data_IF_903174768020
#
_entry.id   IF_903174768020
#
_cell.length_a   1.000
_cell.length_b   1.000
_cell.length_c   1.000
_cell.angle_alpha   90.00
_cell.angle_beta   90.00
_cell.angle_gamma   90.00
#
_symmetry.space_group_name_H-M   'P 1'
#
loop_
_entity.id
_entity.type
_entity.pdbx_description
1 polymer ?
#
# COMPACT_ATOMS: atom_id res chain seq x y z
N UNK A 1 -16.38 -8.16 -8.79
CA UNK A 1 -16.74 -7.89 -7.35
C UNK A 1 -18.09 -6.85 -7.39
N UNK A 2 -17.78 -5.67 -7.27
CA UNK A 2 -18.55 -4.53 -7.44
C UNK A 2 -20.38 -4.51 -7.79
N UNK A 3 -20.48 -5.07 -8.99
CA UNK A 3 -21.80 -5.24 -9.14
C UNK A 3 -22.49 -6.88 -8.56
N UNK A 4 -21.68 -7.50 -7.88
CA UNK A 4 -22.19 -8.80 -7.37
C UNK A 4 -22.15 -8.69 -5.67
N UNK A 5 -22.16 -7.06 -5.30
CA UNK A 5 -22.13 -6.96 -3.90
C UNK A 5 -21.00 -7.88 -3.07
N UNK A 6 -20.00 -8.52 -3.49
CA UNK A 6 -18.94 -9.01 -2.84
C UNK A 6 -18.05 -8.17 -2.55
N UNK A 7 -17.34 -8.20 -1.65
CA UNK A 7 -16.30 -7.51 -0.54
C UNK A 7 -15.09 -8.09 -1.31
N UNK A 8 -13.93 -6.93 -1.19
CA UNK A 8 -13.02 -7.50 -2.05
C UNK A 8 -11.48 -7.69 -0.26
N UNK A 9 -10.28 -8.56 -0.66
CA UNK A 9 -9.40 -8.92 -0.04
C UNK A 9 -8.52 -8.34 -0.83
N UNK A 10 -7.32 -7.62 -0.69
CA UNK A 10 -6.14 -7.30 -1.92
C UNK A 10 -4.75 -7.75 -0.93
N UNK A 11 -4.73 -8.42 -1.37
CA UNK A 11 -3.21 -9.23 -0.84
C UNK A 11 -2.23 -8.94 -1.64
N UNK A 12 -0.59 -8.34 -0.56
CA UNK A 12 0.55 -8.52 -1.53
C UNK A 12 1.22 -7.45 -0.72
N UNK A 13 2.53 -7.63 -1.24
CA UNK A 13 3.65 -6.78 -0.55
C UNK A 13 3.56 -5.36 -0.43
N UNK A 14 4.02 -4.81 0.30
CA UNK A 14 4.19 -3.23 0.09
C UNK A 14 5.16 -2.74 -0.80
N UNK A 15 4.18 -1.64 -1.26
CA UNK A 15 4.30 -0.76 -2.47
C UNK A 15 3.77 -1.28 -3.47
N UNK A 16 3.58 -2.33 -3.65
CA UNK A 16 2.92 -3.28 -5.02
C UNK A 16 1.93 -2.89 -5.99
N UNK A 17 1.54 -1.37 -4.97
CA UNK A 17 0.27 -0.55 -6.12
C UNK A 17 -1.26 -0.66 -5.67
N UNK A 18 -1.66 -1.37 -4.55
CA UNK A 18 -2.56 -1.63 -3.75
C UNK A 18 -3.67 -0.79 -4.15
N UNK A 19 -3.24 0.08 -3.07
CA UNK A 19 -4.14 1.62 -2.60
C UNK A 19 -4.25 2.48 -4.54
N UNK A 20 -3.24 2.35 -4.90
CA UNK A 20 -3.40 2.57 -6.53
C UNK A 20 -4.26 2.32 -7.53
N UNK A 21 -4.66 0.98 -7.16
CA UNK A 21 -5.59 0.00 -8.11
C UNK A 21 -6.71 0.85 -7.31
N UNK A 22 -6.90 0.74 -6.40
CA UNK A 22 -8.15 1.19 -5.70
C UNK A 22 -8.91 2.38 -5.77
N UNK A 23 -7.53 3.39 -6.04
CA UNK A 23 -7.80 5.09 -6.71
C UNK A 23 -8.44 4.69 -7.87
N UNK A 24 -7.81 3.97 -8.90
CA UNK A 24 -8.08 4.14 -9.83
C UNK A 24 -9.57 3.36 -10.30
N UNK A 25 -9.96 1.98 -9.16
CA UNK A 25 -11.06 1.81 -9.78
C UNK A 25 -12.15 2.40 -9.24
N UNK A 26 -11.90 3.30 -8.07
CA UNK A 26 -13.10 4.38 -7.61
C UNK A 26 -13.13 5.50 -8.55
N UNK A 27 -11.93 5.29 -9.36
CA UNK A 27 -12.58 6.55 -10.32
C UNK A 27 -13.46 5.99 -11.79
N UNK A 28 -12.53 4.63 -11.72
CA UNK A 28 -13.48 4.52 -13.02
C UNK A 28 -15.01 4.17 -12.93
N UNK A 29 -15.72 3.56 -11.61
CA UNK A 29 -16.67 3.47 -11.22
C UNK A 29 -17.31 4.52 -10.50
N UNK A 30 -16.84 5.59 -10.91
CA UNK A 30 -17.15 7.05 -10.08
C UNK A 30 -18.05 6.70 -9.04
N UNK A 31 -17.01 6.27 -7.89
CA UNK A 31 -17.51 6.18 -6.58
C UNK A 31 -16.79 7.00 -5.21
N UNK A 32 -17.42 7.52 -5.16
CA UNK A 32 -16.24 8.04 -3.74
C UNK A 32 -15.71 6.92 -2.78
N UNK A 33 -14.15 7.31 -2.26
CA UNK A 33 -13.20 6.01 -2.13
C UNK A 33 -13.31 6.57 -0.64
N UNK A 34 -13.67 6.04 0.08
CA UNK A 34 -13.13 6.73 1.87
C UNK A 34 -12.01 5.80 2.59
N UNK A 35 -10.50 6.18 2.49
CA UNK A 35 -9.41 5.33 2.96
C UNK A 35 -9.52 4.96 4.10
N UNK A 36 -9.13 4.66 4.88
CA UNK A 36 -8.51 4.39 6.46
C UNK A 36 -7.38 3.77 6.58
N UNK A 37 -6.59 4.77 7.27
CA UNK A 37 -5.23 3.44 7.43
C UNK A 37 -5.78 2.59 8.88
N UNK A 38 -5.23 1.65 8.84
CA UNK A 38 -5.87 1.00 9.88
C UNK A 38 -4.17 0.59 11.06
N UNK A 39 -4.48 0.57 11.85
CA UNK A 39 -3.06 0.66 13.06
C UNK A 39 -3.78 0.21 14.58
N UNK A 40 -2.78 -0.11 15.39
CA UNK A 40 -3.24 -0.45 16.94
C UNK A 40 -3.94 0.40 17.33
N UNK A 41 -4.14 1.70 17.40
CA UNK A 41 -4.97 2.93 18.42
C UNK A 41 -5.95 2.94 17.56
N UNK A 42 -6.49 2.46 16.37
CA UNK A 42 -7.75 2.50 15.93
C UNK A 42 -8.97 2.21 15.94
N UNK A 43 -9.92 2.48 16.33
CA UNK A 43 -11.11 1.73 17.65
C UNK A 43 -11.98 1.42 16.55
N UNK A 44 -13.11 1.00 16.92
CA UNK A 44 -14.61 0.57 16.43
C UNK A 44 -15.31 2.10 16.36
N UNK A 45 -14.72 2.56 17.44
CA UNK A 45 -15.56 4.13 17.53
C UNK A 45 -15.47 5.24 16.27
N UNK A 46 -13.97 5.05 16.20
CA UNK A 46 -13.53 6.05 15.12
C UNK A 46 -13.84 5.43 13.24
N UNK A 47 -14.39 4.17 13.31
CA UNK A 47 -14.71 3.97 12.13
C UNK A 47 -16.33 4.19 12.42
N UNK A 48 -17.18 3.73 12.74
CA UNK A 48 -18.62 4.02 13.54
C UNK A 48 -18.86 5.23 13.44
N UNK A 49 -18.23 5.96 14.54
CA UNK A 49 -19.20 7.27 14.99
C UNK A 49 -18.86 7.71 16.50
N UNK A 50 -18.67 8.49 17.19
CA UNK A 50 -19.01 9.68 18.21
C UNK A 50 -20.14 10.62 18.64
N UNK A 51 -20.29 10.49 19.79
CA UNK A 51 -21.03 11.81 20.20
C UNK A 51 -19.64 12.69 20.12
N UNK A 52 -19.85 14.44 19.40
CA UNK A 52 -19.17 15.34 19.68
C UNK A 52 -19.76 16.65 21.03
N UNK A 53 -19.36 17.07 21.72
CA UNK A 53 -19.66 18.33 22.68
C UNK A 53 -19.94 19.45 21.99
N UNK A 54 -20.42 20.02 20.86
CA UNK A 54 -20.42 21.24 20.19
C UNK A 54 -21.51 22.00 20.65
N UNK A 55 -21.26 23.75 20.73
CA UNK A 55 -22.42 24.56 20.49
C UNK A 55 -22.96 24.04 22.43
N UNK A 56 -22.83 23.87 23.21
CA UNK A 56 -23.27 23.31 24.30
C UNK A 56 -24.20 22.16 23.79
N UNK A 57 -23.94 21.52 23.09
CA UNK A 57 -25.18 20.32 22.35
C UNK A 57 -24.34 19.00 22.64
N UNK A 58 -24.57 17.39 23.10
CA UNK A 58 -23.93 16.62 22.52
C UNK A 58 -24.73 16.06 20.87
N UNK A 59 -23.71 16.17 19.76
CA UNK A 59 -24.02 15.72 18.74
C UNK A 59 -23.52 14.54 17.87
N UNK A 60 -24.10 13.85 17.71
CA UNK A 60 -23.81 12.47 16.80
C UNK A 60 -23.13 12.97 15.38
N UNK A 61 -21.28 12.23 15.02
CA UNK A 61 -21.05 12.35 14.09
C UNK A 61 -20.05 10.87 13.48
N UNK A 62 -21.10 11.13 12.37
CA UNK A 62 -20.56 9.41 11.68
C UNK A 62 -19.10 9.37 11.66
N UNK A 63 -18.78 8.21 11.54
CA UNK A 63 -17.41 7.68 11.42
C UNK A 63 -17.26 7.31 9.39
N UNK A 64 -16.22 7.35 9.00
CA UNK A 64 -16.25 6.98 7.47
C UNK A 64 -16.13 5.98 7.11
N UNK A 65 -16.42 4.54 7.94
CA UNK A 65 -17.34 3.50 7.86
C UNK A 65 -19.02 3.60 7.56
N UNK A 66 -19.75 4.31 8.47
CA UNK A 66 -20.87 4.85 8.93
C UNK A 66 -21.38 5.71 7.58
N UNK A 67 -20.19 6.50 6.91
CA UNK A 67 -20.54 7.93 5.60
C UNK A 67 -20.58 6.99 4.51
N UNK A 68 -19.57 5.88 4.50
CA UNK A 68 -19.92 5.03 3.52
C UNK A 68 -20.96 4.14 2.90
N UNK A 69 -21.33 3.45 4.41
CA UNK A 69 -22.67 2.70 4.50
C UNK A 69 -23.89 3.10 4.37
N UNK A 70 -23.83 4.21 4.39
CA UNK A 70 -24.72 5.21 4.27
C UNK A 70 -25.62 5.75 2.67
N UNK A 71 -24.38 6.29 2.33
CA UNK A 71 -24.20 7.67 1.05
C UNK A 71 -23.60 6.70 -0.42
N UNK A 72 -23.42 5.36 0.15
CA UNK A 72 -22.53 4.21 -0.59
C UNK A 72 -20.80 5.09 -1.06
N UNK A 73 -20.43 3.81 -1.85
CA UNK A 73 -18.73 4.42 -1.87
C UNK A 73 -18.05 2.66 -2.00
N UNK A 74 -16.82 3.40 -1.57
CA UNK A 74 -15.59 2.25 -1.63
C UNK A 74 -15.21 2.58 -0.07
N UNK A 75 -15.24 1.67 0.88
CA UNK A 75 -14.66 1.78 1.93
C UNK A 75 -13.64 1.02 2.07
N UNK A 76 -12.41 1.37 1.80
CA UNK A 76 -10.92 1.13 2.17
C UNK A 76 -10.32 1.01 3.20
N UNK A 77 -10.21 -0.07 3.78
CA UNK A 77 -9.04 -0.34 5.13
C UNK A 77 -8.13 -0.79 4.60
N UNK A 78 -7.30 -0.11 5.40
CA UNK A 78 -5.63 -0.27 4.72
C UNK A 78 -4.69 -0.65 5.80
N UNK A 79 -3.90 -1.76 5.64
CA UNK A 79 -3.35 -2.40 6.69
C UNK A 79 -4.22 -3.61 7.62
N UNK A 80 -5.11 -3.30 7.51
CA UNK A 80 -6.36 -4.40 8.22
C UNK A 80 -6.04 -5.19 9.79
N UNK A 81 -5.03 -5.76 9.32
CA UNK A 81 -4.67 -6.86 10.24
C UNK A 81 -3.51 -5.61 11.46
N UNK A 82 -3.07 -4.18 11.24
CA UNK A 82 -3.06 -3.48 12.41
C UNK A 82 -4.04 -3.09 13.09
N UNK A 83 -5.37 -3.27 12.63
CA UNK A 83 -6.18 -3.12 13.52
C UNK A 83 -6.68 -3.77 14.77
N UNK A 84 -7.18 -3.49 15.46
CA UNK A 84 -7.66 -4.44 17.13
C UNK A 84 -8.50 -5.31 16.23
N UNK A 85 -8.82 -6.38 17.28
CA UNK A 85 -9.61 -7.55 16.65
C UNK A 85 -11.36 -7.29 16.72
N UNK A 86 -11.36 -5.87 17.82
CA UNK A 86 -12.79 -5.43 18.05
C UNK A 86 -13.24 -5.02 16.48
N UNK A 87 -12.42 -4.37 16.15
CA UNK A 87 -12.55 -3.54 15.12
C UNK A 87 -12.87 -4.56 13.72
N UNK A 88 -12.60 -5.58 13.44
CA UNK A 88 -12.84 -6.38 12.41
C UNK A 88 -13.54 -7.06 12.79
N UNK A 89 -14.64 -7.26 14.33
CA UNK A 89 -15.99 -7.86 14.61
C UNK A 89 -16.95 -7.02 13.58
N UNK A 90 -16.85 -5.37 14.08
CA UNK A 90 -17.98 -4.55 13.43
C UNK A 90 -18.16 -4.46 11.44
N UNK A 91 -17.40 -5.08 10.84
CA UNK A 91 -17.09 -5.08 9.47
C UNK A 91 -17.77 -6.55 9.11
N UNK A 92 -18.39 -7.40 9.96
CA UNK A 92 -18.45 -8.87 9.49
C UNK A 92 -20.32 -8.81 9.03
N UNK A 93 -20.93 -8.08 9.48
CA UNK A 93 -22.60 -7.87 9.30
C UNK A 93 -22.72 -6.88 7.83
N UNK A 94 -21.82 -6.33 7.62
CA UNK A 94 -21.39 -5.74 6.23
C UNK A 94 -20.95 -6.31 5.26
N UNK A 95 -20.37 -7.75 5.87
CA UNK A 95 -19.73 -8.55 4.64
C UNK A 95 -20.16 -9.78 4.08
N UNK A 96 -21.81 -10.15 5.15
CA UNK A 96 -23.00 -11.11 4.66
C UNK A 96 -23.86 -10.58 4.03
N UNK A 97 -25.08 -11.35 3.72
CA UNK A 97 -25.95 -11.17 2.94
C UNK A 97 -26.91 -10.39 3.85
N UNK A 98 -26.60 -9.61 4.76
CA UNK A 98 -27.32 -8.82 5.89
C UNK A 98 -27.38 -7.51 5.20
N UNK A 99 -25.91 -6.94 5.07
CA UNK A 99 -25.57 -5.94 4.50
C UNK A 99 -25.86 -4.58 5.57
N UNK A 100 -25.47 -4.62 6.80
CA UNK A 100 -25.80 -4.01 7.78
C UNK A 100 -24.97 -3.30 8.74
N UNK A 101 -24.88 -2.03 8.88
CA UNK A 101 -24.19 -1.62 10.19
C UNK A 101 -24.91 -1.26 11.49
N UNK A 102 -24.38 -1.89 12.50
CA UNK A 102 -24.99 -1.77 13.69
C UNK A 102 -24.30 -0.73 14.64
N UNK A 103 -24.61 0.49 15.22
CA UNK A 103 -24.60 1.65 15.42
C UNK A 103 -24.76 1.79 16.92
N UNK A 104 -24.34 0.97 17.83
CA UNK A 104 -24.60 0.44 19.37
C UNK A 104 -24.76 2.04 20.07
N UNK A 105 -24.23 3.06 19.78
CA UNK A 105 -24.24 4.31 20.34
C UNK A 105 -25.46 5.05 20.35
N UNK A 106 -25.93 5.09 19.07
CA UNK A 106 -27.63 5.99 18.47
C UNK A 106 -28.52 4.40 19.03
N UNK A 107 -28.19 3.23 19.15
CA UNK A 107 -29.02 2.05 18.97
C UNK A 107 -29.91 1.71 17.43
N UNK A 108 -29.06 2.23 16.08
CA UNK A 108 -29.66 2.05 14.64
C UNK A 108 -29.02 0.66 14.22
N UNK A 109 -29.69 1.02 12.78
CA UNK A 109 -29.55 -0.15 12.72
C UNK A 109 -29.24 -0.18 11.22
N UNK A 110 -28.34 0.53 10.56
CA UNK A 110 -27.98 1.34 8.97
C UNK A 110 -27.57 0.28 7.85
N UNK A 111 -28.96 0.25 7.06
CA UNK A 111 -28.74 -0.79 5.86
C UNK A 111 -27.44 -0.31 5.17
N UNK A 112 -26.65 -0.67 4.20
CA UNK A 112 -25.65 -0.42 3.42
C UNK A 112 -26.28 0.01 2.25
N UNK A 113 -25.84 1.04 1.59
CA UNK A 113 -26.59 1.75 0.25
C UNK A 113 -26.07 0.78 -0.54
N UNK A 114 -26.78 0.79 -1.84
CA UNK A 114 -26.18 -0.20 -3.01
C UNK A 114 -24.92 -0.37 -3.39
N UNK A 115 -24.81 1.08 -3.39
CA UNK A 115 -23.27 1.56 -3.90
C UNK A 115 -22.31 1.34 -3.11
N UNK A 116 -22.78 0.38 -1.88
CA UNK A 116 -21.92 0.66 -0.70
C UNK A 116 -20.63 -0.84 -1.33
N UNK A 117 -19.28 -0.62 -1.24
CA UNK A 117 -18.37 -1.58 -1.43
C UNK A 117 -17.14 -1.66 -0.35
N UNK A 118 -16.96 -2.92 0.68
CA UNK A 118 -15.86 -2.67 1.40
C UNK A 118 -14.74 -3.42 0.67
N UNK A 119 -13.53 -2.79 0.98
CA UNK A 119 -12.06 -3.49 0.65
C UNK A 119 -11.34 -3.24 1.93
N UNK A 120 -10.36 -4.47 1.87
CA UNK A 120 -9.24 -4.57 2.77
C UNK A 120 -8.44 -4.81 2.39
N UNK A 121 -6.97 -4.31 2.92
CA UNK A 121 -5.61 -4.49 2.63
C UNK A 121 -5.07 -5.33 3.52
N UNK A 122 -3.94 -6.07 3.59
CA UNK A 122 -2.90 -6.81 4.11
C UNK A 122 -1.75 -7.14 3.12
N UNK A 123 -0.76 -7.09 4.00
CA UNK A 123 0.57 -7.78 3.73
C UNK A 123 0.94 -9.00 4.12
N UNK A 124 0.96 -10.40 3.38
CA UNK A 124 0.93 -11.74 4.16
C UNK A 124 2.22 -11.91 4.40
N UNK A 125 3.13 -11.65 4.10
CA UNK A 125 4.37 -11.87 4.13
C UNK A 125 5.08 -11.09 5.40
N UNK A 126 4.40 -9.77 6.40
CA UNK A 126 4.70 -9.29 7.67
C UNK A 126 4.37 -9.37 8.98
N UNK A 127 3.83 -10.65 8.50
CA UNK A 127 3.09 -11.22 9.96
C UNK A 127 3.41 -12.27 10.99
N UNK A 128 3.92 -11.83 11.80
CA UNK A 128 3.57 -12.72 13.09
C UNK A 128 2.64 -13.65 13.34
N UNK A 129 2.65 -15.34 13.26
CA UNK A 129 1.51 -15.99 13.80
C UNK A 129 0.38 -15.01 14.18
N UNK A 130 0.52 -14.31 15.25
CA UNK A 130 -0.34 -13.62 15.79
C UNK A 130 -1.07 -12.52 15.39
N UNK A 131 -1.04 -12.00 14.06
CA UNK A 131 -1.67 -10.58 13.54
C UNK A 131 -2.21 -11.15 12.09
N UNK A 132 -2.96 -11.81 12.28
CA UNK A 132 -3.52 -12.56 10.65
C UNK A 132 -4.89 -12.76 10.72
N UNK A 133 -5.96 -12.20 9.89
CA UNK A 133 -7.34 -12.27 9.57
C UNK A 133 -7.87 -13.68 10.08
N UNK A 134 -9.14 -13.77 10.83
CA UNK A 134 -9.49 -14.81 11.59
C UNK A 134 -9.98 -15.38 9.93
N UNK A 135 -10.22 -17.00 9.42
CA UNK A 135 -10.36 -18.14 8.95
C UNK A 135 -11.98 -17.59 8.69
N UNK A 136 -12.60 -17.32 9.50
CA UNK A 136 -14.48 -16.76 9.93
C UNK A 136 -14.03 -15.38 8.76
N UNK A 137 -13.37 -14.47 8.88
CA UNK A 137 -13.22 -13.03 8.04
C UNK A 137 -13.08 -13.30 6.61
N UNK A 138 -11.97 -14.11 6.20
CA UNK A 138 -11.14 -14.02 4.86
C UNK A 138 -12.61 -14.66 4.50
N UNK A 139 -13.28 -15.74 5.03
CA UNK A 139 -14.48 -16.62 4.07
C UNK A 139 -15.65 -15.39 3.46
N UNK A 140 -15.67 -14.44 3.84
CA UNK A 140 -16.70 -13.94 3.29
C UNK A 140 -15.88 -12.59 2.27
N UNK A 141 -14.91 -12.44 1.60
CA UNK A 141 -14.09 -11.95 1.28
C UNK A 141 -13.91 -12.66 -0.38
N UNK A 142 -13.85 -12.37 -1.77
CA UNK A 142 -13.26 -12.74 -2.59
C UNK A 142 -11.81 -12.01 -2.76
N UNK A 143 -10.53 -12.56 -2.45
CA UNK A 143 -9.22 -12.26 -2.97
C UNK A 143 -8.93 -12.05 -3.90
N UNK A 144 -7.98 -10.89 -3.87
CA UNK A 144 -7.10 -10.18 -5.10
C UNK A 144 -5.69 -10.17 -5.41
N UNK A 145 -4.85 -11.47 -5.42
CA UNK A 145 -3.50 -11.33 -5.59
C UNK A 145 -2.68 -10.45 -6.15
N UNK A 146 -1.82 -9.41 -5.08
CA UNK A 146 -0.95 -8.75 -5.86
C UNK A 146 0.44 -9.10 -5.57
N UNK A 147 1.16 -8.88 -6.67
CA UNK A 147 2.84 -9.27 -7.01
C UNK A 147 3.83 -7.94 -7.28
N UNK A 148 4.70 -7.81 -7.02
CA UNK A 148 5.51 -6.38 -7.61
C UNK A 148 5.16 -6.88 -9.27
N UNK A 149 5.11 -5.86 -10.15
CA UNK A 149 4.87 -5.43 -11.35
C UNK A 149 5.84 -6.59 -12.53
N UNK A 150 5.65 -6.92 -13.35
CA UNK A 150 6.54 -7.17 -14.58
C UNK A 150 7.79 -6.18 -14.67
N UNK A 151 9.07 -6.68 -15.27
CA UNK A 151 10.19 -5.44 -15.33
C UNK A 151 9.67 -4.70 -16.53
N UNK A 152 9.28 -5.07 -17.08
CA UNK A 152 9.13 -3.91 -18.56
C UNK A 152 7.84 -3.06 -17.72
N UNK A 153 6.81 -3.58 -17.06
CA UNK A 153 5.48 -2.65 -16.36
C UNK A 153 5.98 -1.05 -15.64
N UNK A 154 6.95 -2.26 -14.91
CA UNK A 154 7.84 -1.24 -13.26
C UNK A 154 8.88 -0.70 -14.05
N UNK A 155 9.32 -0.95 -15.37
CA UNK A 155 10.17 0.08 -15.79
C UNK A 155 9.03 1.28 -16.41
N UNK A 156 8.16 1.42 -16.94
CA UNK A 156 6.85 2.32 -17.13
C UNK A 156 6.61 3.10 -15.88
N UNK A 157 6.40 2.39 -15.05
CA UNK A 157 6.07 2.99 -13.80
C UNK A 157 7.14 3.98 -13.60
N UNK A 158 8.43 3.71 -13.21
CA UNK A 158 9.49 4.42 -12.89
C UNK A 158 9.48 5.68 -13.62
N UNK A 159 9.50 5.90 -15.12
CA UNK A 159 9.59 6.44 -16.48
C UNK A 159 8.83 7.59 -15.70
N UNK A 160 7.41 7.23 -16.13
CA UNK A 160 6.38 7.99 -15.70
C UNK A 160 6.08 8.84 -14.14
N UNK A 161 6.60 8.16 -13.09
CA UNK A 161 6.65 8.85 -11.85
C UNK A 161 7.55 9.55 -11.47
N UNK A 162 8.71 9.00 -11.77
CA UNK A 162 9.99 9.82 -11.63
C UNK A 162 10.42 10.52 -12.35
N UNK A 163 10.28 10.82 -14.06
CA UNK A 163 10.49 11.61 -15.15
C UNK A 163 11.80 10.64 -15.88
N UNK A 164 12.49 9.81 -14.85
CA UNK A 164 14.14 9.26 -15.55
C UNK A 164 13.70 8.84 -16.74
N UNK A 165 14.43 9.01 -18.07
CA UNK A 165 14.83 8.21 -18.74
C UNK A 165 14.37 6.69 -18.82
N UNK A 166 13.95 5.94 -20.23
CA UNK A 166 13.71 4.92 -20.41
C UNK A 166 14.89 3.73 -20.36
N UNK A 167 16.03 3.71 -20.91
CA UNK A 167 17.21 2.90 -20.37
C UNK A 167 17.19 2.86 -18.86
N UNK A 168 17.21 3.90 -18.40
CA UNK A 168 18.00 4.30 -16.81
C UNK A 168 16.46 4.05 -16.44
N UNK A 169 15.36 3.37 -16.12
CA UNK A 169 13.70 3.03 -15.74
C UNK A 169 14.20 2.07 -15.79
N UNK A 170 14.82 0.86 -16.87
CA UNK A 170 14.80 -0.55 -17.54
C UNK A 170 15.89 -0.84 -16.47
N UNK A 171 17.12 -0.51 -16.53
CA UNK A 171 18.11 -1.07 -15.38
C UNK A 171 17.45 -0.53 -14.24
N UNK A 172 17.15 0.12 -13.42
CA UNK A 172 15.98 0.47 -12.52
C UNK A 172 15.50 -1.07 -12.00
N UNK A 173 14.30 -1.23 -12.76
CA UNK A 173 13.76 -2.08 -13.08
C UNK A 173 14.38 -3.61 -12.84
N UNK A 174 15.35 -3.98 -13.66
CA UNK A 174 16.16 -5.07 -14.01
C UNK A 174 16.79 -5.20 -11.74
N UNK A 175 17.30 -3.59 -11.45
CA UNK A 175 18.13 -4.08 -10.29
C UNK A 175 17.18 -4.19 -9.63
N UNK A 176 16.01 -3.93 -9.33
CA UNK A 176 15.34 -3.94 -8.26
C UNK A 176 14.90 -5.57 -8.32
N UNK A 177 14.41 -6.00 -9.43
CA UNK A 177 14.24 -7.48 -9.89
C UNK A 177 15.24 -7.96 -8.75
N UNK A 178 16.66 -8.14 -8.77
CA UNK A 178 17.76 -8.65 -8.34
C UNK A 178 17.57 -8.41 -7.08
N UNK A 179 17.77 -7.44 -6.73
CA UNK A 179 17.81 -7.17 -5.08
C UNK A 179 16.43 -7.83 -4.61
N UNK A 180 15.45 -7.89 -4.70
CA UNK A 180 14.31 -8.74 -4.31
C UNK A 180 14.99 -10.43 -4.40
N UNK A 181 15.75 -11.06 -4.91
CA UNK A 181 16.26 -12.01 -4.66
C UNK A 181 16.81 -12.74 -3.50
N UNK A 182 17.46 -11.21 -2.48
CA UNK A 182 18.32 -11.12 -1.26
C UNK A 182 16.96 -11.42 -0.63
N UNK A 183 15.80 -11.42 -0.86
CA UNK A 183 14.95 -11.98 0.06
C UNK A 183 14.75 -13.04 1.17
N UNK A 184 14.78 -13.39 2.27
CA UNK A 184 15.64 -14.39 3.33
C UNK A 184 16.79 -14.89 3.42
N UNK A 185 17.75 -13.48 2.56
CA UNK A 185 19.17 -13.58 2.89
C UNK A 185 19.35 -12.58 3.43
N UNK A 186 18.94 -12.02 4.97
CA UNK A 186 19.15 -10.79 5.73
C UNK A 186 18.08 -9.74 4.82
N UNK A 187 17.46 -9.96 3.95
CA UNK A 187 16.07 -9.12 3.60
C UNK A 187 15.21 -9.59 4.55
N UNK A 188 14.11 -8.90 5.44
CA UNK A 188 12.86 -9.70 5.35
C UNK A 188 11.86 -9.18 4.15
N UNK A 189 11.95 -8.13 3.63
CA UNK A 189 10.87 -7.42 2.15
C UNK A 189 11.59 -7.27 1.46
N UNK A 190 11.48 -7.50 0.07
CA UNK A 190 12.13 -7.32 -1.04
C UNK A 190 11.65 -5.57 -1.71
N UNK A 191 12.67 -4.98 -2.28
CA UNK A 191 12.84 -3.50 -2.64
C UNK A 191 10.90 -3.28 -3.09
N UNK A 192 10.42 -2.53 -2.90
CA UNK A 192 9.15 -2.05 -3.18
C UNK A 192 9.09 -1.31 -5.35
N UNK A 193 8.34 -1.14 -5.46
CA UNK A 193 8.38 -0.16 -6.95
C UNK A 193 8.13 1.43 -6.66
N UNK A 194 7.91 1.75 -5.18
CA UNK A 194 7.75 2.89 -4.46
C UNK A 194 9.20 3.49 -4.47
N UNK A 195 10.39 2.45 -3.87
CA UNK A 195 11.58 2.91 -3.64
C UNK A 195 12.06 3.26 -5.20
N UNK A 196 12.15 2.23 -5.84
CA UNK A 196 12.90 2.23 -7.37
C UNK A 196 12.33 4.08 -7.63
N UNK A 197 10.67 3.81 -7.49
CA UNK A 197 10.53 5.22 -7.97
C UNK A 197 11.20 6.48 -6.90
N UNK A 198 11.57 6.72 -6.11
CA UNK A 198 12.25 7.63 -4.78
C UNK A 198 13.88 7.41 -5.48
N UNK A 199 14.60 6.06 -5.81
CA UNK A 199 15.38 6.19 -6.73
C UNK A 199 15.61 6.88 -8.08
N UNK A 200 14.72 6.98 -8.31
CA UNK A 200 14.59 7.46 -10.05
C UNK A 200 14.42 9.29 -9.93
N UNK A 201 13.55 9.50 -8.87
CA UNK A 201 13.66 10.97 -8.33
C UNK A 201 14.91 11.64 -7.65
N UNK A 202 15.73 10.85 -7.33
CA UNK A 202 17.00 11.66 -6.41
C UNK A 202 17.89 11.75 -7.84
N UNK A 203 17.65 10.69 -8.50
CA UNK A 203 18.91 11.23 -9.56
C UNK A 203 18.73 11.77 -10.73
N UNK A 204 16.59 12.37 -10.72
CA UNK A 204 16.47 13.51 -11.46
C UNK A 204 16.57 14.97 -10.96
N UNK A 205 17.10 14.93 -9.32
CA UNK A 205 17.74 15.69 -8.46
C UNK A 205 18.92 15.83 -8.44
N UNK A 206 19.67 15.32 -9.17
CA UNK A 206 21.37 15.01 -9.52
C UNK A 206 22.02 14.11 -8.50
N UNK A 207 21.60 13.31 -7.76
CA UNK A 207 22.33 12.06 -8.05
C UNK A 207 22.80 11.36 -8.44
N UNK A 208 24.00 10.69 -8.15
CA UNK A 208 24.30 9.42 -9.16
C UNK A 208 23.32 8.03 -8.50
N UNK A 209 23.14 7.31 -9.54
CA UNK A 209 22.13 6.29 -8.93
C UNK A 209 22.32 5.48 -8.22
N UNK A 210 23.79 5.27 -7.66
CA UNK A 210 24.40 4.21 -6.99
C UNK A 210 24.50 5.00 -5.26
N UNK A 211 24.29 6.33 -5.04
CA UNK A 211 24.22 7.41 -4.51
C UNK A 211 22.31 7.01 -3.92
N UNK A 212 22.10 7.62 -4.77
CA UNK A 212 20.51 7.66 -4.73
C UNK A 212 20.04 6.29 -3.74
N UNK A 213 20.48 4.59 -4.68
CA UNK A 213 19.86 3.54 -4.55
C UNK A 213 20.80 3.11 -3.10
N UNK A 214 21.77 3.68 -2.49
CA UNK A 214 22.22 3.88 -1.09
C UNK A 214 20.90 4.22 -0.13
N UNK A 215 20.75 5.97 -0.14
CA UNK A 215 20.23 6.21 0.56
C UNK A 215 18.39 6.14 0.61
N UNK A 216 17.86 5.66 -1.06
CA UNK A 216 16.29 5.37 -1.10
C UNK A 216 15.84 3.85 -0.71
N UNK A 217 17.10 2.67 -0.87
CA UNK A 217 16.91 1.33 -1.13
C UNK A 217 17.66 0.51 0.08
N UNK A 218 18.84 1.11 0.28
CA UNK A 218 20.51 0.32 1.20
C UNK A 218 19.54 0.40 2.65
N UNK A 219 19.57 1.42 2.71
CA UNK A 219 19.75 2.13 4.42
C UNK A 219 18.33 2.27 4.86
N UNK A 220 17.20 1.89 3.94
CA UNK A 220 15.90 1.65 4.30
C UNK A 220 15.45 0.76 4.52
N UNK A 221 16.00 -0.37 3.99
CA UNK A 221 15.48 -2.19 4.06
C UNK A 221 16.39 -2.57 5.27
N UNK A 222 17.45 -2.49 5.49
CA UNK A 222 18.48 -2.91 6.13
C UNK A 222 19.19 -1.96 6.41
N UNK A 223 19.77 -2.55 8.07
CA UNK A 223 21.04 -1.96 9.11
C UNK A 223 22.32 -3.01 8.60
N UNK A 224 21.94 -4.45 8.51
CA UNK A 224 23.35 -4.91 8.53
C UNK A 224 23.99 -4.73 7.15
N UNK A 225 25.17 -4.64 7.67
CA UNK A 225 26.55 -4.39 7.01
C UNK A 225 26.78 -5.15 5.75
N UNK A 226 26.46 -6.42 5.23
CA UNK A 226 26.64 -7.52 4.56
C UNK A 226 25.63 -7.17 3.67
N UNK A 227 24.34 -7.15 4.08
CA UNK A 227 23.28 -6.83 3.05
C UNK A 227 23.76 -5.70 2.04
N UNK A 228 23.85 -4.49 2.79
CA UNK A 228 24.25 -3.39 2.50
C UNK A 228 25.20 -3.37 1.80
N UNK A 229 26.16 -3.29 1.43
CA UNK A 229 27.31 -3.91 0.75
C UNK A 229 26.75 -4.74 -0.39
N UNK A 230 25.84 -6.40 -0.25
CA UNK A 230 25.28 -6.65 -1.51
C UNK A 230 24.61 -5.91 -2.14
N UNK A 231 23.75 -4.86 -1.71
CA UNK A 231 22.93 -4.26 -2.38
C UNK A 231 23.70 -3.11 -3.20
N UNK A 232 24.56 -2.48 -2.28
CA UNK A 232 25.32 -1.93 -3.03
C UNK A 232 26.33 -2.24 -4.15
N UNK A 233 27.01 -3.36 -4.40
CA UNK A 233 27.31 -3.72 -5.15
C UNK A 233 26.24 -4.73 -6.58
N UNK A 234 24.93 -4.75 -6.73
CA UNK A 234 24.47 -4.47 -7.10
C UNK A 234 23.91 -3.56 -7.82
N UNK A 235 24.31 -2.50 -7.05
CA UNK A 235 23.70 -0.82 -7.85
C UNK A 235 24.83 -0.58 -8.64
N UNK A 236 26.13 -0.83 -8.23
CA UNK A 236 27.66 -0.52 -8.93
C UNK A 236 27.35 -1.45 -10.62
N UNK A 237 26.92 -2.65 -10.19
CA UNK A 237 26.51 -3.37 -11.33
C UNK A 237 25.93 -3.13 -12.97
N UNK A 238 25.08 -2.43 -12.25
CA UNK A 238 23.64 -2.04 -13.13
C UNK A 238 24.14 -0.30 -13.40
N UNK A 239 24.66 0.54 -13.09
CA UNK A 239 25.33 1.84 -12.77
C UNK A 239 26.70 2.35 -12.81
N UNK A 240 27.50 1.10 -12.37
CA UNK A 240 28.58 1.92 -12.71
C UNK A 240 29.53 2.56 -13.33
N UNK A 241 28.41 2.55 -14.93
CA UNK A 241 29.55 2.50 -15.97
C UNK A 241 28.72 4.13 -16.14
N UNK A 242 27.84 4.48 -15.74
CA UNK A 242 27.63 5.89 -15.15
C UNK A 242 28.24 7.27 -14.36
N UNK A 243 29.36 6.56 -13.58
CA UNK A 243 30.55 7.16 -12.25
C UNK A 243 31.61 7.50 -13.06
N UNK A 244 32.43 8.46 -13.12
CA UNK A 244 33.46 9.43 -13.35
C UNK A 244 34.34 8.15 -12.08
N UNK A 245 35.23 7.65 -12.66
CA UNK A 245 36.12 6.43 -11.82
C UNK A 245 37.43 7.91 -11.11
N UNK A 246 37.47 8.79 -11.35
CA UNK A 246 38.26 9.69 -10.78
C UNK A 246 37.65 10.37 -9.35
N UNK A 247 36.28 10.88 -10.11
CA UNK A 247 35.59 12.09 -8.60
C UNK A 247 33.98 11.40 -7.77
N UNK A 248 33.91 10.24 -8.38
CA UNK A 248 32.15 9.34 -8.06
C UNK A 248 31.61 10.56 -8.70
N UNK A 249 31.29 10.88 -9.48
CA UNK A 249 30.89 12.27 -10.20
C UNK A 249 30.08 11.85 -11.05
N UNK A 250 28.96 11.93 -11.66
CA UNK A 250 28.00 11.61 -12.94
C UNK A 250 28.44 12.12 -14.19
N UNK A 251 29.35 11.11 -14.73
CA UNK A 251 29.83 11.24 -15.97
C UNK A 251 29.62 12.68 -17.05
N UNK A 252 29.76 13.61 -17.46
CA UNK A 252 29.48 14.64 -18.16
C UNK A 252 28.94 13.74 -19.45
N UNK A 253 27.74 14.22 -19.73
CA UNK A 253 26.92 13.69 -21.38
C UNK A 253 27.62 14.76 -21.94
N UNK A 254 28.55 13.93 -22.85
CA UNK A 254 29.17 15.58 -24.08
C UNK A 254 27.87 15.39 -24.84
N UNK A 255 28.01 16.64 -24.82
CA UNK A 255 26.73 17.42 -25.55
C UNK A 255 26.62 17.29 -27.27
#
# INVERSE_FOLDING_TARGET
AFQANIPLILKGPTGCGKTRFIEYMAHELRLPLITVSCHEDLTAADLVGRFLFKDDETVWRDGPLTLAVRHGGICYLDEIVEARKDTTVIIHSLTDDRRILYIDKTGEVAPAHENFMMVLSYNPGYQSIVKDLKPSTKQRFASVNFTHPAEDIEARIIETESGLGADESRRLAEMGSKIRQLKGFGLDEGVSSRLLVYVGRLVQGGLTPVRATRHAISQTLTDEPEVLESIQNIAELYFGDLMDERTGEPARRES
#
